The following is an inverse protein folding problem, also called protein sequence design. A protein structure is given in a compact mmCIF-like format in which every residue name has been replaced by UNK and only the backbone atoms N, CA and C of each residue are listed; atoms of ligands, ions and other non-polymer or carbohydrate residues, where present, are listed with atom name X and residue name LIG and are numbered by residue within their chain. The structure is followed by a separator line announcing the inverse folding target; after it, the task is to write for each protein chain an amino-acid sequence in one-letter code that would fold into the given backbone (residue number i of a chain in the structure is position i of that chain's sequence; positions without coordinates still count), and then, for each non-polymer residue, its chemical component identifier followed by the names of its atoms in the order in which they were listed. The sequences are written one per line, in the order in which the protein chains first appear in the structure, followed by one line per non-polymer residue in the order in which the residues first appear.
data_IF_100161531543
#
_entry.id   IF_100161531543
#
_cell.length_a   1.000
_cell.length_b   1.000
_cell.length_c   1.000
_cell.angle_alpha   90.00
_cell.angle_beta   90.00
_cell.angle_gamma   90.00
#
_symmetry.space_group_name_H-M   'P 1'
#
loop_
_entity.id
_entity.type
_entity.pdbx_description
1 polymer ?
#
# COMPACT_ATOMS: atom_id res chain seq x y z
N UNK A 1 29.40 -11.13 -27.79
CA UNK A 1 28.42 -10.84 -28.09
C UNK A 1 27.80 -11.53 -26.96
N UNK A 2 27.88 -11.40 -25.38
CA UNK A 2 27.31 -12.16 -24.47
C UNK A 2 25.70 -11.22 -23.81
N UNK A 3 25.74 -10.19 -24.11
CA UNK A 3 24.44 -9.40 -23.49
C UNK A 3 23.01 -9.80 -24.21
N UNK A 4 22.81 -10.78 -24.46
CA UNK A 4 21.22 -10.84 -25.58
C UNK A 4 20.83 -12.26 -24.23
N UNK A 5 21.82 -13.56 -24.09
CA UNK A 5 21.36 -14.29 -23.08
C UNK A 5 21.19 -13.72 -21.62
N UNK A 6 21.74 -13.00 -21.17
CA UNK A 6 21.67 -12.79 -19.68
C UNK A 6 20.46 -11.86 -19.73
N UNK A 7 19.90 -11.07 -20.96
CA UNK A 7 18.69 -10.17 -20.80
C UNK A 7 17.50 -11.34 -20.85
N UNK A 8 17.48 -12.48 -21.50
CA UNK A 8 16.41 -13.76 -21.45
C UNK A 8 16.61 -14.08 -20.32
N UNK A 9 17.86 -13.87 -19.51
CA UNK A 9 17.70 -15.22 -18.43
C UNK A 9 16.99 -14.09 -17.45
N UNK A 10 17.02 -12.73 -17.51
CA UNK A 10 16.34 -11.86 -16.27
C UNK A 10 14.78 -11.87 -16.47
N UNK A 11 14.72 -12.23 -17.63
CA UNK A 11 13.36 -12.23 -18.03
C UNK A 11 12.55 -13.52 -17.50
N UNK A 12 13.04 -14.17 -17.12
CA UNK A 12 12.29 -16.47 -17.04
C UNK A 12 11.37 -15.46 -15.95
N UNK A 13 9.98 -16.45 -15.60
CA UNK A 13 9.39 -16.77 -14.35
C UNK A 13 10.43 -16.73 -13.66
N UNK A 14 11.06 -17.68 -13.76
CA UNK A 14 12.36 -18.42 -12.68
C UNK A 14 12.83 -17.14 -11.47
N UNK A 15 13.57 -16.29 -12.82
CA UNK A 15 14.39 -15.33 -11.96
C UNK A 15 13.56 -14.69 -10.97
N UNK A 16 12.13 -14.03 -11.63
CA UNK A 16 10.72 -13.50 -10.68
C UNK A 16 10.56 -13.83 -9.59
N UNK A 17 10.20 -15.33 -9.53
CA UNK A 17 10.23 -16.32 -8.30
C UNK A 17 11.34 -15.79 -7.20
N UNK A 18 12.73 -15.91 -7.85
CA UNK A 18 13.70 -15.85 -6.93
C UNK A 18 13.50 -14.28 -6.51
N UNK A 19 13.69 -13.16 -7.40
CA UNK A 19 13.38 -12.01 -6.25
C UNK A 19 12.05 -11.79 -5.54
N UNK A 20 11.11 -12.57 -5.85
CA UNK A 20 9.66 -12.41 -5.22
C UNK A 20 10.21 -13.09 -3.68
N UNK A 21 11.19 -14.03 -3.66
CA UNK A 21 11.16 -14.82 -2.73
C UNK A 21 12.65 -13.90 -1.80
N UNK A 22 13.35 -13.55 -2.13
CA UNK A 22 14.19 -12.64 -1.36
C UNK A 22 13.70 -11.29 -0.86
N UNK A 23 12.60 -10.82 -1.55
CA UNK A 23 11.95 -9.69 -1.27
C UNK A 23 11.61 -10.13 0.35
N UNK A 24 10.79 -11.13 -0.31
CA UNK A 24 10.26 -11.81 1.21
C UNK A 24 10.36 -12.33 2.39
N UNK A 25 11.75 -13.01 1.80
CA UNK A 25 12.77 -13.09 3.02
C UNK A 25 13.36 -11.86 4.10
N UNK A 26 13.68 -10.86 3.20
CA UNK A 26 14.40 -9.94 3.53
C UNK A 26 13.19 -8.71 4.21
N UNK A 27 12.22 -8.71 3.68
CA UNK A 27 10.98 -8.34 4.63
C UNK A 27 10.54 -9.37 5.96
N UNK A 28 10.71 -10.61 6.21
CA UNK A 28 10.51 -11.05 7.41
C UNK A 28 12.04 -11.10 8.04
N UNK A 29 13.30 -11.02 7.41
CA UNK A 29 14.28 -10.25 8.15
C UNK A 29 14.03 -9.16 9.14
N UNK A 30 13.76 -8.08 8.20
CA UNK A 30 13.65 -6.90 8.98
C UNK A 30 12.57 -6.86 10.23
N UNK A 31 11.24 -8.17 9.70
CA UNK A 31 10.54 -7.77 10.75
C UNK A 31 10.66 -8.30 11.79
N UNK A 32 11.11 -9.75 12.08
CA UNK A 32 11.77 -10.49 13.07
C UNK A 32 12.94 -9.66 13.83
N UNK A 33 13.86 -9.07 13.38
CA UNK A 33 14.95 -8.29 13.87
C UNK A 33 14.63 -7.03 14.37
N UNK A 34 14.03 -6.50 14.09
CA UNK A 34 13.55 -5.01 14.64
C UNK A 34 12.26 -5.62 15.79
N UNK A 35 12.00 -4.10 16.68
CA UNK A 35 11.13 -4.31 17.82
C UNK A 35 9.69 -3.50 17.37
N UNK A 36 8.80 -3.76 16.94
CA UNK A 36 7.66 -3.56 16.69
C UNK A 36 6.61 -3.11 17.92
N UNK A 37 6.33 -1.47 17.12
CA UNK A 37 4.66 -1.44 17.91
C UNK A 37 3.51 -0.98 17.04
N UNK A 38 2.40 -1.33 17.78
CA UNK A 38 1.28 -0.79 16.83
C UNK A 38 0.62 0.15 17.23
N UNK A 39 0.25 1.45 16.61
CA UNK A 39 -0.16 2.76 17.19
C UNK A 39 -1.74 2.54 16.32
N UNK A 40 -3.17 2.69 16.87
CA UNK A 40 -4.38 2.73 15.99
C UNK A 40 -4.95 1.60 15.87
N UNK A 41 -4.06 0.60 16.05
CA UNK A 41 -4.84 -1.03 15.94
C UNK A 41 -6.09 -0.74 15.39
N UNK A 42 -6.86 -0.19 17.24
CA UNK A 42 -8.45 -0.78 17.12
C UNK A 42 -9.13 0.08 16.18
N UNK A 43 -8.78 0.87 15.50
CA UNK A 43 -9.36 1.41 14.02
C UNK A 43 -9.79 0.83 13.10
N UNK A 44 -8.66 -0.15 12.22
CA UNK A 44 -9.13 -1.21 11.28
C UNK A 44 -10.26 -2.45 12.30
N UNK A 45 -9.76 -2.74 13.39
CA UNK A 45 -9.86 -3.49 14.09
C UNK A 45 -11.46 -3.46 14.39
N UNK A 46 -11.83 -2.23 14.45
CA UNK A 46 -13.45 -1.75 14.69
C UNK A 46 -14.35 -2.14 13.48
N UNK A 47 -13.82 -1.79 12.09
CA UNK A 47 -14.02 -2.26 10.45
C UNK A 47 -13.82 -3.98 10.52
N UNK A 48 -12.78 -4.75 10.64
CA UNK A 48 -13.22 -5.19 10.75
C UNK A 48 -14.23 -6.65 11.48
N UNK A 49 -14.02 -6.21 12.75
CA UNK A 49 -15.26 -7.20 13.60
C UNK A 49 -16.91 -6.48 13.38
N UNK A 50 -16.49 -5.84 13.02
CA UNK A 50 -18.13 -5.18 12.29
C UNK A 50 -18.40 -5.16 10.38
N UNK A 51 -17.30 -6.25 9.94
CA UNK A 51 -17.26 -6.88 8.91
C UNK A 51 -17.61 -5.73 7.57
N UNK A 52 -17.19 -4.43 7.60
CA UNK A 52 -17.66 -3.14 7.05
C UNK A 52 -16.23 -3.32 5.84
N UNK A 53 -16.78 -3.11 4.55
CA UNK A 53 -15.23 -3.25 3.55
C UNK A 53 -14.74 -1.50 3.84
N UNK A 54 -13.57 -1.30 3.70
CA UNK A 54 -12.61 -0.21 3.87
C UNK A 54 -11.44 -0.33 2.62
N UNK A 55 -11.18 1.07 2.80
CA UNK A 55 -9.71 1.01 1.64
C UNK A 55 -8.82 1.84 2.65
N UNK A 56 -7.65 1.04 2.56
CA UNK A 56 -6.62 1.14 3.22
C UNK A 56 -5.23 2.12 2.49
N UNK A 57 -5.14 3.22 2.29
CA UNK A 57 -4.40 4.13 2.00
C UNK A 57 -3.01 4.66 2.79
N UNK A 58 -1.81 4.57 2.03
CA UNK A 58 -0.44 4.63 1.90
C UNK A 58 0.36 4.83 1.15
N UNK A 59 1.39 5.88 1.09
CA UNK A 59 2.63 6.62 0.42
C UNK A 59 3.11 5.33 -0.28
N UNK A 60 2.98 5.31 -1.96
CA UNK A 60 4.05 4.18 -2.62
C UNK A 60 5.45 3.86 -2.06
N UNK A 61 6.57 5.14 -1.73
CA UNK A 61 7.40 4.80 -1.04
C UNK A 61 7.22 4.43 0.33
N UNK A 62 6.43 4.43 1.45
CA UNK A 62 6.25 3.51 2.13
C UNK A 62 5.54 1.79 2.00
N UNK A 63 5.94 1.22 0.96
CA UNK A 63 4.85 0.12 1.04
C UNK A 63 5.67 -1.15 1.79
N UNK A 64 7.32 -0.85 1.90
CA UNK A 64 8.51 -1.71 1.88
C UNK A 64 7.50 -3.28 3.34
N UNK A 65 7.15 -2.34 4.25
CA UNK A 65 6.91 -3.43 5.77
C UNK A 65 5.40 -3.34 5.97
N UNK A 66 4.51 -2.76 4.92
CA UNK A 66 3.11 -2.65 5.18
C UNK A 66 2.00 -4.15 4.90
N UNK A 67 2.93 -5.00 4.26
CA UNK A 67 2.48 -6.60 4.86
C UNK A 67 2.38 -7.16 5.90
N UNK A 68 2.98 -6.68 7.05
CA UNK A 68 2.95 -7.20 8.23
C UNK A 68 2.30 -5.90 9.06
N UNK A 69 1.54 -4.76 8.99
CA UNK A 69 0.56 -4.23 9.29
C UNK A 69 -0.78 -4.90 9.06
N UNK A 70 -1.40 -5.94 8.21
CA UNK A 70 -2.30 -6.49 8.20
C UNK A 70 -1.78 -8.26 9.20
N UNK A 71 -2.71 -8.32 9.76
CA UNK A 71 -2.49 -9.27 10.63
C UNK A 71 -4.08 -9.72 10.82
N UNK A 72 -5.02 -9.57 10.06
CA UNK A 72 -6.29 -10.50 10.12
C UNK A 72 -6.42 -11.30 8.64
N UNK A 73 -5.91 -12.26 8.88
CA UNK A 73 -5.59 -13.67 7.87
C UNK A 73 -7.06 -13.91 7.60
N UNK A 74 -8.36 -14.35 8.23
CA UNK A 74 -9.65 -14.74 8.05
C UNK A 74 -9.91 -12.84 7.36
N UNK A 75 -9.33 -12.29 6.92
CA UNK A 75 -10.29 -11.20 6.47
C UNK A 75 -9.18 -11.01 4.51
N UNK A 76 -9.97 -11.27 3.67
CA UNK A 76 -9.41 -10.98 2.50
C UNK A 76 -8.98 -9.64 1.90
N UNK A 77 -7.40 -9.54 1.77
CA UNK A 77 -7.09 -8.26 1.52
C UNK A 77 -6.12 -7.89 0.17
N UNK A 78 -6.61 -6.91 -0.81
CA UNK A 78 -6.18 -6.92 -1.98
C UNK A 78 -5.60 -5.78 -2.30
N UNK A 79 -4.68 -5.90 -3.20
CA UNK A 79 -3.53 -4.42 -3.41
C UNK A 79 -3.82 -4.07 -4.62
N UNK A 80 -4.00 -3.33 -4.68
CA UNK A 80 -4.15 -2.92 -6.16
C UNK A 80 -2.87 -2.29 -6.65
N UNK A 81 -2.23 -3.08 -7.79
CA UNK A 81 -0.75 -3.24 -8.43
C UNK A 81 -0.86 -3.15 -9.87
N UNK A 82 0.11 -2.49 -10.64
CA UNK A 82 0.37 -2.01 -11.73
C UNK A 82 0.49 -3.60 -12.38
N UNK A 83 0.12 -3.67 -13.66
CA UNK A 83 0.49 -4.72 -14.53
C UNK A 83 1.33 -4.39 -15.03
N UNK A 84 2.31 -4.00 -14.82
CA UNK A 84 3.97 -4.05 -15.47
C UNK A 84 4.43 -5.00 -14.68
N UNK A 85 5.82 -5.28 -14.84
CA UNK A 85 6.71 -6.19 -14.40
C UNK A 85 6.91 -5.46 -12.92
N UNK A 86 7.09 -4.83 -12.43
CA UNK A 86 7.40 -4.41 -11.40
C UNK A 86 6.09 -4.76 -10.29
N UNK A 87 5.17 -4.17 -10.63
CA UNK A 87 3.88 -4.74 -10.03
C UNK A 87 3.74 -6.36 -9.96
N UNK A 88 4.04 -6.94 -11.10
CA UNK A 88 3.90 -7.87 -10.71
C UNK A 88 5.20 -9.07 -9.78
N UNK A 89 6.67 -8.73 -9.73
CA UNK A 89 7.02 -8.39 -8.91
C UNK A 89 6.25 -8.05 -7.22
N UNK A 90 5.81 -7.30 -6.75
CA UNK A 90 5.47 -6.91 -5.93
C UNK A 90 4.15 -7.68 -5.62
N UNK A 91 3.20 -8.05 -6.36
CA UNK A 91 2.41 -8.68 -5.92
C UNK A 91 2.69 -10.64 -6.17
N UNK A 92 3.49 -10.57 -6.54
CA UNK A 92 4.49 -12.14 -5.97
C UNK A 92 4.72 -12.02 -4.75
N UNK A 93 5.72 -11.19 -4.50
CA UNK A 93 6.30 -10.90 -2.76
C UNK A 93 5.18 -10.94 -2.02
N UNK A 94 4.09 -9.91 -2.49
CA UNK A 94 2.92 -9.88 -0.96
C UNK A 94 1.86 -11.11 -0.99
N UNK A 95 2.49 -11.86 -1.69
CA UNK A 95 1.91 -13.33 -2.19
C UNK A 95 2.13 -14.42 -0.89
N UNK A 96 3.59 -13.90 -0.52
CA UNK A 96 4.31 -14.77 0.29
C UNK A 96 3.67 -13.81 2.10
N UNK A 97 2.79 -13.24 1.97
CA UNK A 97 2.00 -12.98 3.41
C UNK A 97 0.61 -12.71 2.91
N UNK A 98 0.49 -13.81 2.57
CA UNK A 98 -1.47 -13.87 2.18
C UNK A 98 -2.42 -12.59 1.44
N UNK A 99 -1.13 -11.71 0.97
CA UNK A 99 -1.86 -10.69 0.29
C UNK A 99 -2.13 -10.85 -1.25
N UNK A 100 -3.78 -11.11 -2.00
CA UNK A 100 -3.75 -11.27 -3.11
C UNK A 100 -3.67 -9.95 -3.70
N UNK A 101 -3.50 -9.79 -4.88
CA UNK A 101 -3.72 -8.22 -5.67
C UNK A 101 -4.78 -8.46 -7.09
N UNK A 102 -4.96 -6.71 -7.11
CA UNK A 102 -5.99 -6.65 -8.74
C UNK A 102 -5.36 -6.01 -9.32
N UNK A 103 -4.67 -6.14 -10.56
CA UNK A 103 -4.16 -5.61 -11.25
C UNK A 103 -4.86 -4.29 -12.35
N UNK A 104 -4.05 -3.41 -11.94
CA UNK A 104 -4.44 -1.85 -12.22
C UNK A 104 -4.18 -1.71 -13.57
N UNK A 105 -4.73 -1.04 -14.85
CA UNK A 105 -3.71 -0.27 -15.71
C UNK A 105 -4.46 1.03 -16.03
N UNK A 106 -3.18 2.04 -16.14
CA UNK A 106 -3.56 3.41 -16.21
C UNK A 106 -3.86 4.12 -17.93
N UNK A 107 -3.78 3.27 -18.57
CA UNK A 107 -3.56 3.65 -20.31
C UNK A 107 -5.12 3.48 -20.20
N UNK A 108 -5.64 1.58 -20.45
CA UNK A 108 -6.52 0.75 -20.74
C UNK A 108 -7.70 0.16 -20.63
N UNK A 109 -6.79 -0.04 -18.82
CA UNK A 109 -7.56 -0.98 -18.00
C UNK A 109 -8.04 -0.10 -16.64
N UNK A 110 -8.04 1.06 -16.99
CA UNK A 110 -8.61 1.58 -15.78
C UNK A 110 -10.32 1.55 -15.39
N UNK A 111 -11.00 1.24 -16.40
CA UNK A 111 -12.33 0.87 -15.80
C UNK A 111 -12.47 -0.34 -15.91
N UNK A 112 -11.67 -1.58 -16.00
CA UNK A 112 -11.40 -2.80 -15.41
C UNK A 112 -10.82 -3.30 -14.04
N UNK A 113 -9.99 -2.08 -14.09
CA UNK A 113 -9.53 -1.88 -12.78
C UNK A 113 -10.73 -2.05 -11.51
N UNK A 114 -11.38 -0.19 -11.90
CA UNK A 114 -12.34 0.22 -11.15
C UNK A 114 -13.35 -0.60 -10.72
N UNK A 115 -13.75 -1.48 -12.10
CA UNK A 115 -14.73 -2.38 -11.57
C UNK A 115 -14.47 -4.01 -10.91
N UNK A 116 -13.09 -4.31 -10.92
CA UNK A 116 -12.74 -4.97 -9.72
C UNK A 116 -12.54 -4.48 -8.65
N UNK A 117 -12.47 -3.36 -8.45
CA UNK A 117 -12.19 -2.87 -6.94
C UNK A 117 -13.08 -2.92 -6.00
N UNK A 118 -14.49 -2.14 -7.22
CA UNK A 118 -15.75 -1.93 -6.63
C UNK A 118 -16.21 -3.16 -6.22
N UNK A 119 -16.14 -4.32 -6.71
CA UNK A 119 -16.87 -6.07 -6.93
C UNK A 119 -16.15 -6.24 -5.39
N UNK A 120 -14.79 -5.72 -5.52
CA UNK A 120 -13.99 -6.72 -4.06
C UNK A 120 -14.64 -5.80 -2.98
N UNK A 121 -15.21 -4.40 -2.76
CA UNK A 121 -15.35 -3.70 -1.71
C UNK A 121 -16.87 -4.09 -1.01
N UNK A 122 -18.06 -4.30 -2.60
CA UNK A 122 -18.88 -5.27 -2.25
C UNK A 122 -18.77 -6.27 -1.69
N UNK A 123 -18.44 -6.96 -1.99
CA UNK A 123 -18.27 -8.54 -1.24
C UNK A 123 -17.55 -8.34 -0.04
N UNK A 124 -17.60 -6.88 0.45
CA UNK A 124 -17.17 -7.02 2.06
C UNK A 124 -15.42 -7.08 2.48
N UNK A 125 -14.92 -7.19 1.31
CA UNK A 125 -13.11 -7.29 1.31
C UNK A 125 -12.81 -6.04 1.46
N UNK A 126 -11.43 -6.26 2.14
CA UNK A 126 -10.47 -4.65 2.28
C UNK A 126 -9.40 -4.59 0.97
N UNK A 127 -9.52 -3.37 0.68
CA UNK A 127 -8.05 -3.07 -0.32
C UNK A 127 -7.25 -2.11 0.11
N UNK A 128 -6.38 -1.98 -0.69
CA UNK A 128 -4.80 -1.65 -0.27
C UNK A 128 -4.34 -0.73 -1.71
N UNK A 129 -4.61 0.53 -1.12
CA UNK A 129 -4.26 1.64 -2.42
C UNK A 129 -2.72 2.41 -2.17
N UNK A 130 -2.36 2.43 -2.92
CA UNK A 130 -1.20 3.89 -3.05
C UNK A 130 -2.01 5.34 -3.58
N UNK A 131 -2.30 6.39 -2.74
CA UNK A 131 -3.20 7.43 -3.76
C UNK A 131 -2.13 8.18 -4.48
N UNK A 132 -0.52 8.09 -4.18
CA UNK A 132 0.19 8.55 -5.60
C UNK A 132 0.32 8.02 -6.62
N UNK A 133 0.24 7.10 -6.55
CA UNK A 133 -0.31 5.24 -7.57
C UNK A 133 1.86 5.52 -7.65
N UNK A 134 1.79 4.76 -9.00
CA UNK A 134 3.54 3.89 -9.57
C UNK A 134 4.24 4.96 -10.46
N UNK A 135 3.57 6.21 -10.63
CA UNK A 135 3.92 6.97 -11.89
C UNK A 135 4.71 8.68 -10.47
N UNK A 136 3.89 8.64 -9.47
CA UNK A 136 3.40 9.99 -8.66
C UNK A 136 3.10 11.22 -9.51
N UNK A 137 3.31 12.22 -9.24
CA UNK A 137 4.26 12.76 -8.54
C UNK A 137 3.66 12.29 -6.77
N UNK A 138 4.96 12.36 -6.31
CA UNK A 138 5.63 11.56 -4.79
C UNK A 138 4.50 12.07 -3.81
N UNK A 139 3.32 12.01 -2.98
CA UNK A 139 2.94 12.16 -1.79
C UNK A 139 1.99 13.15 -2.53
N UNK A 140 1.59 13.16 -3.45
CA UNK A 140 0.40 13.86 -4.22
C UNK A 140 -0.71 12.80 -4.10
N UNK A 141 -2.03 12.92 -3.43
CA UNK A 141 -2.67 11.77 -3.95
C UNK A 141 -3.94 12.15 -5.11
N UNK A 142 -4.10 11.16 -6.34
CA UNK A 142 -5.06 11.13 -7.03
C UNK A 142 -6.51 10.96 -6.78
N UNK A 143 -7.08 11.45 -7.90
CA UNK A 143 -8.73 11.57 -7.30
C UNK A 143 -9.37 10.39 -7.57
N UNK A 144 -8.60 9.50 -7.95
CA UNK A 144 -9.02 7.79 -8.31
C UNK A 144 -9.45 7.09 -6.91
N UNK A 145 -8.94 7.28 -5.99
CA UNK A 145 -9.19 6.86 -4.69
C UNK A 145 -9.89 7.41 -3.76
N UNK A 146 -10.26 8.40 -4.02
CA UNK A 146 -11.35 9.46 -3.75
C UNK A 146 -12.59 8.82 -4.08
N UNK A 147 -12.60 8.97 -5.73
CA UNK A 147 -13.62 8.49 -6.58
C UNK A 147 -14.34 7.27 -6.47
N UNK A 148 -12.98 6.03 -6.07
CA UNK A 148 -13.31 4.66 -5.69
C UNK A 148 -14.52 4.68 -4.16
N UNK A 149 -13.30 5.33 -3.35
CA UNK A 149 -14.14 5.55 -2.11
C UNK A 149 -15.83 5.87 -1.95
N UNK A 150 -15.86 6.74 -2.96
CA UNK A 150 -17.73 7.28 -3.12
C UNK A 150 -18.16 6.49 -3.77
N UNK A 151 -17.69 5.61 -4.63
CA UNK A 151 -18.68 4.91 -5.75
C UNK A 151 -19.27 3.50 -5.11
N UNK A 152 -17.90 2.48 -3.57
CA UNK A 152 -18.81 2.06 -3.13
C UNK A 152 -19.03 2.85 -1.65
N UNK A 153 -18.81 3.55 -1.41
CA UNK A 153 -19.61 4.07 -0.48
C UNK A 153 -18.55 4.06 1.08
N UNK A 154 -17.42 4.14 1.39
CA UNK A 154 -16.46 3.26 1.92
C UNK A 154 -15.51 4.18 2.37
N UNK A 155 -15.24 4.03 3.79
CA UNK A 155 -13.99 4.54 3.98
C UNK A 155 -12.35 4.89 4.00
N UNK A 156 -11.91 5.57 3.83
CA UNK A 156 -10.16 5.40 3.81
C UNK A 156 -9.64 5.54 5.13
N UNK A 157 -8.85 4.45 5.35
CA UNK A 157 -8.43 4.49 6.75
C UNK A 157 -6.29 4.20 6.16
N UNK A 158 -6.02 5.73 6.66
CA UNK A 158 -4.32 5.79 6.24
C UNK A 158 -3.87 4.88 7.37
N UNK A 159 -2.57 4.78 7.05
CA UNK A 159 -1.75 3.25 6.97
C UNK A 159 -0.39 3.91 7.07
N UNK A 160 0.69 3.96 7.52
CA UNK A 160 2.24 4.16 7.68
C UNK A 160 2.97 3.35 8.47
N UNK A 161 4.17 2.83 7.91
CA UNK A 161 5.38 2.44 9.09
C UNK A 161 6.53 3.23 9.01
N UNK A 162 7.36 3.04 9.85
CA UNK A 162 8.77 3.85 9.76
C UNK A 162 9.29 3.19 10.97
N UNK A 163 10.63 3.30 10.62
CA UNK A 163 11.99 2.67 11.55
C UNK A 163 13.12 3.78 11.59
N UNK A 164 13.68 2.87 12.94
CA UNK A 164 14.89 3.77 13.78
C UNK A 164 16.21 3.49 12.52
N UNK A 165 16.45 2.64 12.25
CA UNK A 165 17.47 2.32 10.85
C UNK A 165 16.46 2.22 9.70
N UNK A 166 16.85 2.61 8.85
CA UNK A 166 16.82 3.34 7.49
C UNK A 166 17.60 3.99 6.45
N UNK A 167 17.14 3.31 5.36
CA UNK A 167 18.15 3.80 4.05
C UNK A 167 16.86 4.69 3.30
N UNK A 168 16.37 6.13 2.91
CA UNK A 168 15.82 6.64 2.23
C UNK A 168 16.79 6.96 0.50
N UNK A 169 15.86 6.01 -0.67
CA UNK A 169 16.43 5.98 -1.81
C UNK A 169 15.73 7.24 -2.21
N UNK A 170 16.94 7.41 -3.42
CA UNK A 170 16.62 8.48 -4.57
C UNK A 170 16.01 8.08 -5.53
N UNK A 171 14.37 7.66 -5.19
CA UNK A 171 13.77 7.01 -6.24
C UNK A 171 12.68 8.57 -6.36
N UNK A 172 11.67 8.25 -7.19
CA UNK A 172 10.90 9.43 -7.33
C UNK A 172 9.78 9.48 -6.30
N UNK A 173 9.82 8.02 -5.58
CA UNK A 173 8.72 7.48 -4.50
C UNK A 173 9.57 7.82 -3.00
N UNK A 174 10.74 8.01 -3.00
CA UNK A 174 11.85 8.51 -2.18
C UNK A 174 11.62 7.41 -1.23
N UNK A 175 11.86 5.68 -1.84
CA UNK A 175 11.32 4.70 -1.33
C UNK A 175 12.34 4.35 0.05
N UNK A 176 11.16 3.87 1.14
CA UNK A 176 12.11 3.86 2.31
C UNK A 176 12.42 2.57 3.01
N UNK A 177 13.37 2.16 3.10
CA UNK A 177 14.15 1.10 3.10
C UNK A 177 14.18 0.49 4.56
N UNK A 178 13.43 -0.21 4.94
CA UNK A 178 13.99 -0.20 6.48
C UNK A 178 15.29 -1.33 6.69
N UNK A 179 15.74 -0.89 8.26
CA UNK A 179 17.06 -1.85 7.99
C UNK A 179 16.55 -2.82 8.85
N UNK A 180 17.45 -3.87 9.28
CA UNK A 180 17.47 -4.58 10.50
C UNK A 180 17.78 -3.93 11.86
N UNK A 181 17.36 -4.93 12.89
CA UNK A 181 18.50 -4.65 13.92
C UNK A 181 18.31 -3.43 14.80
N UNK A 182 16.52 -3.14 14.36
CA UNK A 182 15.92 -1.54 14.89
C UNK A 182 14.81 -1.61 16.09
N UNK A 183 14.20 -0.67 15.36
CA UNK A 183 12.80 -0.25 16.21
C UNK A 183 11.93 0.06 15.25
N UNK A 184 10.91 -0.61 15.16
CA UNK A 184 9.49 -0.09 14.19
C UNK A 184 8.64 0.39 14.72
N UNK A 185 7.78 1.01 13.76
CA UNK A 185 6.09 1.23 14.30
C UNK A 185 5.41 1.18 13.22
N UNK A 186 3.76 0.46 13.18
CA UNK A 186 3.34 1.03 12.13
C UNK A 186 1.89 1.58 12.80
N UNK A 187 1.62 2.50 12.04
CA UNK A 187 0.67 3.99 12.56
C UNK A 187 -0.53 3.49 11.84
N UNK A 188 -1.32 3.35 12.02
CA UNK A 188 -3.15 3.50 11.62
C UNK A 188 -3.36 5.16 11.73
N UNK A 189 -4.02 5.73 10.95
CA UNK A 189 -4.65 6.89 11.37
C UNK A 189 -6.51 7.14 11.09
N UNK A 190 -6.93 7.99 11.81
CA UNK A 190 -8.45 7.87 11.47
C UNK A 190 -8.84 7.98 10.56
N UNK A 191 -10.14 7.64 10.31
CA UNK A 191 -10.70 7.16 8.97
C UNK A 191 -11.23 8.76 8.31
N UNK A 192 -10.95 8.58 6.76
CA UNK A 192 -11.42 9.53 6.18
C UNK A 192 -13.08 9.36 5.52
N UNK A 193 -14.17 9.68 5.64
CA UNK A 193 -15.30 9.49 4.95
C UNK A 193 -15.33 9.91 2.97
N UNK A 194 -15.80 8.97 2.82
CA UNK A 194 -16.19 9.68 0.73
C UNK A 194 -16.74 10.73 1.16
N UNK A 195 -16.56 11.47 0.11
CA UNK A 195 -17.53 13.17 -0.25
C UNK A 195 -19.22 12.56 -0.67
N UNK A 196 -19.78 13.43 0.28
CA UNK A 196 -21.04 13.33 0.23
C UNK A 196 -21.61 13.66 -0.91
N UNK A 197 -21.22 14.77 -1.58
CA UNK A 197 -21.74 14.93 -2.53
C UNK A 197 -20.49 15.07 -3.94
N UNK A 198 -21.69 14.90 -5.31
CA UNK A 198 -20.36 14.93 -6.51
C UNK A 198 -20.03 15.98 -6.84
N UNK A 199 -19.97 17.04 -6.35
CA UNK A 199 -19.58 18.64 -6.64
C UNK A 199 -17.72 17.92 -6.93
N UNK A 200 -16.95 18.28 -7.56
CA UNK A 200 -15.78 18.76 -8.11
C UNK A 200 -15.28 19.18 -6.69
N UNK A 201 -15.68 20.01 -6.16
CA UNK A 201 -15.04 21.45 -4.87
C UNK A 201 -14.96 19.86 -3.51
N UNK A 202 -16.00 19.40 -2.87
CA UNK A 202 -16.26 19.05 -2.88
C UNK A 202 -15.32 17.41 -2.44
N UNK A 203 -15.07 16.47 -3.60
CA UNK A 203 -14.16 15.56 -3.85
C UNK A 203 -12.84 15.70 -3.79
N UNK A 204 -12.09 17.44 -4.22
CA UNK A 204 -11.06 17.82 -4.16
C UNK A 204 -10.85 18.03 -2.69
N UNK A 205 -11.55 18.26 -2.30
CA UNK A 205 -11.35 18.72 -0.61
C UNK A 205 -11.19 17.66 0.44
N UNK A 206 -11.57 16.00 -0.04
CA UNK A 206 -11.46 15.27 0.44
C UNK A 206 -10.06 14.02 0.34
N UNK A 207 -9.80 14.65 -1.35
CA UNK A 207 -8.46 14.26 -1.74
C UNK A 207 -7.41 14.95 -1.09
N UNK A 208 -7.33 16.21 -0.97
CA UNK A 208 -6.69 17.22 -0.18
C UNK A 208 -6.47 16.78 1.41
N UNK A 209 -7.54 16.45 1.92
CA UNK A 209 -8.09 15.82 3.52
C UNK A 209 -6.82 14.29 3.35
N UNK A 210 -7.14 13.19 2.07
CA UNK A 210 -6.49 12.42 2.72
C UNK A 210 -4.78 12.15 2.33
N UNK A 211 -4.41 13.45 1.48
CA UNK A 211 -3.00 13.82 1.35
C UNK A 211 -2.22 14.45 2.74
N UNK A 212 -3.38 15.47 2.86
CA UNK A 212 -2.44 16.25 4.20
C UNK A 212 -2.62 14.93 5.53
N UNK A 213 -3.44 13.86 5.66
CA UNK A 213 -3.29 13.45 6.64
C UNK A 213 -2.15 11.96 6.68
N UNK A 214 -2.26 11.27 5.30
CA UNK A 214 -1.14 10.26 5.48
C UNK A 214 0.15 11.33 5.57
N UNK A 215 0.54 12.45 4.76
CA UNK A 215 1.69 13.16 5.26
C UNK A 215 1.97 13.19 6.81
N UNK A 216 0.98 14.20 7.25
CA UNK A 216 1.48 14.00 8.75
C UNK A 216 1.73 12.26 9.68
N UNK A 217 0.75 11.62 8.86
CA UNK A 217 0.89 10.46 10.08
C UNK A 217 2.30 10.17 9.58
N UNK A 218 2.56 9.67 8.60
CA UNK A 218 3.98 9.57 8.16
C UNK A 218 4.99 10.58 9.00
N UNK A 219 5.22 11.74 8.85
CA UNK A 219 5.61 12.54 9.63
C UNK A 219 5.82 12.28 11.31
N UNK A 220 4.84 12.01 11.84
CA UNK A 220 4.66 11.59 13.21
C UNK A 220 4.57 10.40 13.38
N UNK A 221 5.15 9.06 12.91
CA UNK A 221 5.86 7.74 12.27
C UNK A 221 7.61 8.02 12.76
N UNK A 222 7.73 8.99 11.63
CA UNK A 222 9.13 8.96 11.58
C UNK A 222 9.68 10.12 12.75
N UNK A 223 9.30 10.53 13.20
CA UNK A 223 9.46 11.38 14.77
C UNK A 223 9.55 10.82 15.53
N UNK A 224 8.86 9.37 15.83
CA UNK A 224 8.55 8.61 16.72
C UNK A 224 9.78 7.87 16.65
N UNK A 225 10.53 7.20 15.58
CA UNK A 225 11.61 6.88 15.48
C UNK A 225 13.13 7.23 15.40
N UNK A 226 13.43 8.79 15.62
CA UNK A 226 14.33 9.40 15.60
C UNK A 226 14.44 9.59 17.12
N UNK A 227 13.75 9.34 18.00
CA UNK A 227 13.92 9.59 19.42
C UNK A 227 14.82 7.89 20.31
#
# INVERSE_FOLDING_TARGET
MPMKGMRHLLRSAFVYRIFAFLAAFYIRLVFFTNKWQVVGNEIPESYIQSKKPFIVCFWHGRLGMLAYAWTWKERPFRMLLSAHRDGQLIGRTVAYFGITSIAGSTRRGGTQALRGMLKTLKNGETIGITPDGPRGPCQVASLGTVTLAKLANVDMIPVTFSTSRRICLNTWDRFYLALPFGRGTFMWGNPISPPISSDPQAIEQVRVNLETTLTALQNKADRCMEL
#
